data_IF_864348283476
#
_entry.id   IF_864348283476
#
_cell.length_a   1.000
_cell.length_b   1.000
_cell.length_c   1.000
_cell.angle_alpha   90.00
_cell.angle_beta   90.00
_cell.angle_gamma   90.00
#
_symmetry.space_group_name_H-M   'P 1'
#
loop_
_entity.id
_entity.type
_entity.pdbx_description
1 polymer ?
#
# COMPACT_ATOMS: atom_id res chain seq x y z
N UNK A 1 7.46 57.34 -38.50
CA UNK A 1 7.49 56.61 -37.47
C UNK A 1 6.52 56.28 -36.07
N UNK A 2 5.22 55.15 -36.88
CA UNK A 2 3.98 54.93 -36.54
C UNK A 2 3.84 53.11 -36.93
N UNK A 3 4.89 52.94 -38.00
CA UNK A 3 4.92 51.27 -38.35
C UNK A 3 5.73 50.77 -37.84
N UNK A 4 6.35 50.83 -36.97
CA UNK A 4 7.70 50.30 -35.89
C UNK A 4 7.17 49.75 -34.86
N UNK A 5 6.46 50.24 -34.65
CA UNK A 5 5.62 50.37 -32.81
C UNK A 5 5.01 48.87 -32.95
N UNK A 6 4.06 48.80 -33.60
CA UNK A 6 3.29 47.73 -33.92
C UNK A 6 4.16 46.16 -33.98
N UNK A 7 5.24 45.66 -34.43
CA UNK A 7 6.05 45.03 -34.63
C UNK A 7 6.55 44.56 -33.27
N UNK A 8 7.17 45.54 -32.60
CA UNK A 8 7.59 45.60 -31.34
C UNK A 8 6.43 45.11 -30.17
N UNK A 9 5.05 45.22 -30.56
CA UNK A 9 4.25 44.54 -29.41
C UNK A 9 3.93 42.76 -29.81
N UNK A 10 4.29 42.87 -31.23
CA UNK A 10 4.20 41.31 -31.32
C UNK A 10 5.07 40.54 -31.01
N UNK A 11 6.54 40.95 -31.25
CA UNK A 11 7.71 40.36 -30.60
C UNK A 11 7.51 40.52 -28.71
N UNK A 12 6.56 41.14 -28.15
CA UNK A 12 6.45 41.03 -26.93
C UNK A 12 5.63 39.67 -26.77
N UNK A 13 4.54 39.69 -27.14
CA UNK A 13 3.57 38.69 -27.02
C UNK A 13 3.90 37.34 -27.54
N UNK A 14 4.87 36.74 -28.09
CA UNK A 14 6.03 35.95 -28.26
C UNK A 14 6.35 35.40 -27.59
N UNK A 15 6.33 35.30 -26.29
CA UNK A 15 6.51 34.25 -25.02
C UNK A 15 5.47 33.54 -24.32
N UNK A 16 4.53 33.17 -24.92
CA UNK A 16 3.92 32.33 -24.02
C UNK A 16 4.44 30.84 -23.47
N UNK A 17 5.21 30.86 -22.87
CA UNK A 17 5.06 30.16 -21.51
C UNK A 17 3.97 29.15 -21.95
N UNK A 18 4.09 27.87 -21.87
CA UNK A 18 3.13 27.05 -22.06
C UNK A 18 2.43 27.17 -20.18
N UNK A 19 1.04 27.54 -20.82
CA UNK A 19 -0.24 27.79 -19.61
C UNK A 19 -0.44 26.35 -19.12
N UNK A 20 -0.10 26.81 -17.43
CA UNK A 20 -0.35 25.25 -16.39
C UNK A 20 -0.36 25.32 -15.43
N UNK A 21 -0.31 26.81 -15.09
CA UNK A 21 -0.26 26.86 -13.49
C UNK A 21 -1.13 28.04 -13.10
N UNK A 22 -2.54 28.30 -12.34
CA UNK A 22 -2.60 29.54 -11.97
C UNK A 22 -1.23 29.92 -11.02
N UNK A 23 -0.40 30.94 -11.66
CA UNK A 23 0.52 31.67 -11.41
C UNK A 23 -0.61 32.94 -11.15
N UNK A 24 -1.30 33.15 -10.19
CA UNK A 24 -1.75 34.44 -9.39
C UNK A 24 -1.23 34.41 -8.39
N UNK A 25 -0.01 35.71 -8.63
CA UNK A 25 0.04 36.77 -7.88
C UNK A 25 0.69 36.22 -6.20
N UNK A 26 1.31 34.42 -5.70
CA UNK A 26 1.72 34.46 -4.79
C UNK A 26 3.25 34.45 -4.61
N UNK A 27 4.31 35.29 -3.78
CA UNK A 27 5.41 35.14 -3.56
C UNK A 27 5.77 33.56 -2.67
N UNK A 28 6.87 33.23 -3.56
CA UNK A 28 7.33 32.43 -2.70
C UNK A 28 6.97 32.84 -1.19
N UNK A 29 7.37 31.67 -0.10
CA UNK A 29 7.75 31.78 1.30
C UNK A 29 9.05 32.07 1.36
N UNK A 30 9.68 30.64 0.58
CA UNK A 30 11.23 30.47 0.73
C UNK A 30 11.39 30.29 -0.54
N UNK A 31 12.94 30.61 -0.95
CA UNK A 31 13.47 29.92 -2.03
C UNK A 31 14.97 29.46 -1.53
N UNK A 32 15.48 28.06 -2.49
CA UNK A 32 16.57 27.87 -2.09
C UNK A 32 16.96 26.93 -3.44
N UNK A 33 18.66 27.06 -3.65
CA UNK A 33 19.08 26.63 -4.27
C UNK A 33 19.90 24.90 -3.20
N UNK A 34 19.36 23.92 -3.95
CA UNK A 34 19.92 22.48 -3.59
C UNK A 34 20.92 22.00 -4.76
N UNK A 35 21.80 21.36 -3.96
CA UNK A 35 23.25 20.91 -4.48
C UNK A 35 23.09 18.98 -4.36
N UNK A 36 23.63 18.39 -5.07
CA UNK A 36 23.36 17.35 -5.24
C UNK A 36 25.18 16.60 -4.02
N UNK A 37 24.40 16.02 -3.00
CA UNK A 37 25.77 15.39 -2.18
C UNK A 37 26.18 16.98 -1.06
N UNK A 38 25.33 17.59 -0.96
CA UNK A 38 25.39 19.25 0.13
C UNK A 38 24.20 19.16 0.50
N UNK A 39 24.28 18.51 1.87
CA UNK A 39 23.66 18.49 3.08
C UNK A 39 23.06 19.99 3.76
N UNK A 40 22.46 20.79 3.86
CA UNK A 40 21.97 21.82 4.78
C UNK A 40 20.95 22.18 5.62
N UNK A 41 20.75 22.62 6.16
CA UNK A 41 19.57 23.29 7.73
C UNK A 41 19.37 24.65 7.36
N UNK A 42 18.13 25.25 7.21
CA UNK A 42 17.74 26.52 7.03
C UNK A 42 16.33 26.26 7.35
N UNK A 43 15.96 27.64 8.06
CA UNK A 43 14.34 27.95 8.48
C UNK A 43 13.72 29.07 7.87
N UNK A 44 12.11 28.38 7.87
CA UNK A 44 11.28 29.28 6.89
C UNK A 44 9.99 29.70 8.08
N UNK A 45 9.53 30.31 7.49
CA UNK A 45 8.30 30.94 8.37
C UNK A 45 7.57 29.65 8.99
N UNK A 46 7.45 29.32 10.41
CA UNK A 46 6.67 27.92 10.88
C UNK A 46 7.38 26.87 11.03
N UNK A 47 8.77 26.36 9.84
CA UNK A 47 9.49 25.50 10.09
C UNK A 47 10.66 25.21 10.21
N UNK A 48 11.56 24.44 10.29
CA UNK A 48 13.09 24.32 10.09
C UNK A 48 13.24 22.89 9.42
N UNK A 49 14.32 23.59 8.38
CA UNK A 49 13.99 22.15 6.88
C UNK A 49 15.55 21.67 6.67
N UNK A 50 15.47 20.76 6.52
CA UNK A 50 16.99 19.85 6.16
C UNK A 50 17.20 19.46 5.22
N UNK A 51 18.38 19.80 4.36
CA UNK A 51 18.10 18.80 3.21
C UNK A 51 19.31 17.83 2.99
N UNK A 52 18.94 16.75 2.64
CA UNK A 52 19.63 15.06 2.76
C UNK A 52 20.50 15.41 1.65
N UNK A 53 20.64 15.87 0.75
CA UNK A 53 21.56 15.84 -0.36
C UNK A 53 21.47 15.18 -1.73
N UNK A 54 20.38 14.63 -1.87
CA UNK A 54 19.92 13.33 -2.35
C UNK A 54 18.77 14.21 -3.76
N UNK A 55 19.31 13.73 -4.81
CA UNK A 55 17.66 13.71 -6.11
C UNK A 55 17.37 12.29 -6.19
N UNK A 56 16.14 12.39 -6.68
CA UNK A 56 15.67 10.70 -7.11
C UNK A 56 14.80 11.12 -8.05
N UNK A 57 14.57 9.85 -9.40
CA UNK A 57 14.02 9.64 -10.22
C UNK A 57 12.61 8.60 -10.29
N UNK A 58 11.74 9.46 -9.77
CA UNK A 58 10.40 8.57 -9.78
C UNK A 58 9.78 8.32 -10.67
N UNK A 59 10.28 8.46 -11.81
CA UNK A 59 10.13 7.37 -13.36
C UNK A 59 8.71 8.94 -14.27
N UNK A 60 8.34 10.20 -13.01
CA UNK A 60 7.92 11.24 -13.58
C UNK A 60 8.38 12.58 -13.86
N UNK A 61 9.56 12.85 -12.87
CA UNK A 61 9.88 13.69 -12.83
C UNK A 61 11.30 13.59 -11.78
N UNK A 62 11.85 14.51 -11.46
CA UNK A 62 13.04 14.51 -10.76
C UNK A 62 12.31 15.15 -9.20
N UNK A 63 12.76 14.38 -8.24
CA UNK A 63 12.43 14.79 -6.53
C UNK A 63 13.60 15.61 -6.13
N UNK A 64 13.39 15.90 -4.61
CA UNK A 64 14.53 16.39 -3.84
C UNK A 64 13.55 16.18 -2.27
N UNK A 65 14.37 15.48 -2.19
CA UNK A 65 14.08 14.36 -0.29
C UNK A 65 14.44 15.84 0.88
N UNK A 66 13.53 16.45 1.51
CA UNK A 66 13.67 17.01 2.87
C UNK A 66 13.09 16.62 3.52
N UNK A 67 13.83 17.06 5.27
CA UNK A 67 13.43 16.61 6.26
C UNK A 67 12.99 18.10 7.16
N UNK A 68 11.68 17.91 7.27
CA UNK A 68 10.90 19.43 7.71
C UNK A 68 10.46 18.96 9.25
N UNK A 69 10.61 19.70 10.19
CA UNK A 69 10.31 20.50 11.69
C UNK A 69 9.19 21.46 11.89
N UNK A 70 8.30 21.06 12.22
CA UNK A 70 7.06 22.47 12.31
C UNK A 70 6.84 23.00 13.46
N UNK A 71 7.61 23.93 13.49
CA UNK A 71 7.77 24.48 14.85
C UNK A 71 6.65 24.61 16.07
N UNK A 72 5.53 25.03 15.34
CA UNK A 72 4.09 24.99 15.86
C UNK A 72 3.37 23.90 16.47
N UNK A 73 3.56 22.79 15.65
CA UNK A 73 2.99 21.38 15.92
C UNK A 73 3.77 20.62 16.52
N UNK A 74 5.20 20.32 16.52
CA UNK A 74 6.34 19.96 16.75
C UNK A 74 6.10 18.53 15.72
N UNK A 75 5.91 18.56 15.08
CA UNK A 75 5.70 17.21 13.90
C UNK A 75 7.21 17.74 13.14
N UNK A 76 7.86 16.22 12.66
CA UNK A 76 8.65 15.91 11.92
C UNK A 76 8.68 14.98 10.86
N UNK A 77 8.44 15.83 9.85
CA UNK A 77 8.39 14.37 8.47
C UNK A 77 9.48 15.08 7.45
N UNK A 78 8.87 13.61 6.10
CA UNK A 78 9.71 13.93 5.11
C UNK A 78 8.98 14.58 4.43
N UNK A 79 9.43 15.39 3.22
CA UNK A 79 8.65 16.58 2.23
C UNK A 79 9.40 15.72 0.98
N UNK A 80 9.12 16.20 -0.05
CA UNK A 80 9.54 15.67 -1.47
C UNK A 80 9.28 17.35 -2.10
N UNK A 81 10.46 17.95 -2.64
CA UNK A 81 9.91 18.94 -3.56
C UNK A 81 9.66 18.07 -5.18
N UNK A 82 8.89 18.48 -5.82
CA UNK A 82 9.12 17.99 -7.10
C UNK A 82 9.18 18.81 -8.38
N UNK A 83 9.25 18.61 -9.88
CA UNK A 83 8.93 19.44 -10.50
C UNK A 83 7.45 20.00 -10.78
N UNK A 84 6.50 19.21 -10.62
CA UNK A 84 4.75 19.78 -10.37
C UNK A 84 4.35 19.99 -9.18
N UNK A 85 5.68 20.31 -7.83
CA UNK A 85 4.77 20.51 -6.75
C UNK A 85 4.16 19.65 -5.82
N UNK A 86 4.94 19.57 -4.68
CA UNK A 86 4.01 18.97 -3.48
C UNK A 86 3.45 19.29 -2.52
N UNK A 87 2.83 18.68 -1.40
CA UNK A 87 1.63 19.63 -0.55
C UNK A 87 2.10 18.60 0.73
N UNK A 88 3.10 19.40 1.60
CA UNK A 88 3.51 18.56 2.94
C UNK A 88 2.93 17.94 3.63
N UNK A 89 3.17 17.40 4.84
CA UNK A 89 2.22 16.30 5.43
C UNK A 89 1.29 17.32 6.42
N UNK A 90 1.60 18.47 6.62
CA UNK A 90 0.92 19.27 7.36
C UNK A 90 -0.06 20.51 6.63
N UNK A 91 0.06 20.44 5.37
CA UNK A 91 -1.27 20.78 4.43
C UNK A 91 -0.40 22.64 4.29
N UNK A 92 0.33 22.37 5.03
CA UNK A 92 0.86 23.66 4.67
C UNK A 92 1.74 24.70 4.02
N UNK A 93 2.27 23.90 3.02
CA UNK A 93 3.35 24.26 2.14
C UNK A 93 3.27 23.42 0.65
N UNK A 94 3.34 24.10 -0.34
CA UNK A 94 3.70 23.20 -1.72
C UNK A 94 5.26 23.74 -2.10
N UNK A 95 5.81 22.42 -2.55
CA UNK A 95 7.36 22.64 -2.68
C UNK A 95 7.73 22.08 -4.00
N UNK A 96 7.85 23.06 -4.64
CA UNK A 96 8.12 22.90 -6.03
C UNK A 96 9.64 22.82 -6.45
N UNK A 97 9.97 21.97 -7.34
CA UNK A 97 11.62 22.31 -8.13
C UNK A 97 11.70 22.91 -9.37
N UNK A 98 12.37 23.90 -9.55
CA UNK A 98 12.30 24.37 -10.91
C UNK A 98 14.17 24.79 -11.63
N UNK A 99 14.74 25.19 -12.42
CA UNK A 99 15.69 25.32 -12.94
C UNK A 99 16.66 23.86 -12.64
N UNK A 100 16.00 22.71 -12.67
CA UNK A 100 17.05 21.38 -12.74
C UNK A 100 17.82 21.44 -13.91
N UNK A 101 19.48 21.13 -13.19
CA UNK A 101 20.52 20.99 -14.15
C UNK A 101 20.40 19.09 -14.05
N UNK A 102 20.86 18.55 -15.34
CA UNK A 102 21.43 17.09 -15.03
C UNK A 102 22.93 17.16 -15.91
N UNK A 103 23.07 16.02 -15.66
CA UNK A 103 24.44 15.28 -16.24
C UNK A 103 23.87 14.00 -16.82
N UNK A 104 24.93 13.74 -17.56
CA UNK A 104 24.26 12.80 -18.57
C UNK A 104 26.02 11.79 -18.58
N UNK A 105 25.89 10.28 -18.68
CA UNK A 105 26.97 9.53 -18.78
C UNK A 105 26.92 8.54 -19.32
N UNK A 106 26.92 8.11 -20.91
CA UNK A 106 26.52 7.34 -21.48
C UNK A 106 26.96 6.64 -21.86
N UNK A 107 26.73 5.00 -21.67
CA UNK A 107 27.43 3.97 -22.05
C UNK A 107 26.99 3.33 -23.66
N UNK A 108 28.02 3.02 -24.27
CA UNK A 108 27.86 2.42 -26.05
C UNK A 108 28.09 0.64 -25.46
N UNK A 109 27.29 -0.49 -26.25
CA UNK A 109 27.62 -1.64 -26.84
C UNK A 109 27.07 -2.10 -28.31
N UNK A 110 27.93 -2.78 -28.76
CA UNK A 110 27.51 -3.36 -29.98
C UNK A 110 27.43 -4.84 -29.51
N UNK A 111 25.93 -4.73 -30.13
CA UNK A 111 25.49 -6.31 -29.59
C UNK A 111 25.01 -7.14 -31.29
N UNK A 112 25.72 -8.16 -31.08
CA UNK A 112 25.17 -9.36 -32.51
C UNK A 112 23.59 -9.96 -31.71
N UNK A 113 23.17 -10.56 -32.40
CA UNK A 113 21.78 -11.89 -32.57
C UNK A 113 22.59 -12.64 -31.15
N UNK A 114 21.92 -12.75 -30.12
CA UNK A 114 21.71 -13.25 -28.88
C UNK A 114 22.52 -12.97 -27.83
N UNK A 115 23.77 -11.83 -28.41
CA UNK A 115 24.23 -11.51 -27.32
C UNK A 115 23.64 -10.30 -26.54
N UNK A 116 23.71 -10.32 -25.35
CA UNK A 116 23.22 -9.36 -24.01
C UNK A 116 24.06 -8.33 -23.65
N UNK A 117 23.19 -7.78 -23.05
CA UNK A 117 23.83 -6.67 -21.81
C UNK A 117 23.06 -6.35 -20.82
N UNK A 118 23.45 -5.89 -19.46
CA UNK A 118 22.40 -5.25 -18.95
C UNK A 118 21.04 -6.36 -18.69
N UNK A 119 20.58 -7.64 -19.27
CA UNK A 119 19.92 -8.93 -19.38
C UNK A 119 19.67 -8.30 -20.67
N UNK A 120 19.45 -7.02 -21.55
CA UNK A 120 18.89 -6.82 -22.53
C UNK A 120 19.31 -7.26 -23.62
N UNK A 121 19.20 -9.32 -24.28
CA UNK A 121 19.30 -9.90 -25.10
C UNK A 121 18.58 -9.41 -26.36
N UNK A 122 19.99 -9.27 -27.75
CA UNK A 122 19.39 -9.05 -29.03
C UNK A 122 18.19 -10.03 -29.59
N UNK A 123 17.14 -10.59 -29.47
CA UNK A 123 16.46 -11.45 -30.23
C UNK A 123 16.32 -11.58 -31.78
N UNK A 124 16.23 -10.25 -32.25
CA UNK A 124 16.04 -9.90 -33.93
C UNK A 124 16.78 -8.84 -34.25
N UNK A 125 17.18 -9.13 -35.27
CA UNK A 125 18.08 -7.67 -36.32
C UNK A 125 17.68 -7.48 -37.32
N UNK A 126 16.89 -6.75 -37.76
CA UNK A 126 16.80 -6.30 -39.52
C UNK A 126 17.30 -4.77 -39.85
N UNK A 127 18.22 -4.95 -40.56
CA UNK A 127 19.07 -3.63 -40.87
C UNK A 127 18.25 -3.07 -42.04
N UNK A 128 17.35 -3.68 -42.41
CA UNK A 128 16.46 -3.30 -43.86
C UNK A 128 15.63 -1.92 -43.77
N UNK A 129 14.74 -2.36 -42.35
CA UNK A 129 14.11 -1.90 -41.93
C UNK A 129 14.40 -0.48 -40.65
N UNK A 130 15.50 -0.84 -39.98
CA UNK A 130 16.48 -0.52 -38.97
C UNK A 130 15.96 -1.14 -37.76
N UNK A 131 15.42 -2.31 -37.85
CA UNK A 131 14.50 -3.07 -36.43
C UNK A 131 15.55 -3.81 -35.65
N UNK A 132 15.17 -3.49 -34.29
CA UNK A 132 16.01 -4.79 -33.54
C UNK A 132 15.00 -4.96 -32.49
N UNK A 133 14.97 -5.84 -32.12
CA UNK A 133 14.23 -7.16 -30.59
C UNK A 133 15.14 -7.59 -30.08
N UNK A 134 14.38 -6.37 -28.68
CA UNK A 134 15.22 -6.81 -27.51
C UNK A 134 14.37 -7.35 -26.45
N UNK A 135 14.94 -8.39 -25.68
CA UNK A 135 14.19 -8.92 -24.65
C UNK A 135 14.79 -8.27 -23.57
N UNK A 136 14.18 -8.15 -22.65
CA UNK A 136 14.54 -7.78 -21.47
C UNK A 136 14.45 -8.91 -20.40
N UNK A 137 15.74 -9.34 -20.08
CA UNK A 137 15.75 -10.85 -19.27
C UNK A 137 15.31 -10.92 -17.86
N UNK A 138 15.50 -9.81 -17.73
CA UNK A 138 15.38 -9.41 -15.88
C UNK A 138 13.76 -9.32 -15.67
N UNK A 139 12.86 -8.11 -16.31
CA UNK A 139 11.39 -8.16 -16.23
C UNK A 139 10.69 -9.12 -17.03
N UNK A 140 11.28 -9.47 -18.04
CA UNK A 140 10.39 -10.70 -19.18
C UNK A 140 9.71 -9.44 -19.87
N UNK A 141 9.83 -8.34 -20.40
CA UNK A 141 9.55 -7.35 -21.53
C UNK A 141 10.38 -7.45 -22.55
N UNK A 142 9.90 -7.20 -23.78
CA UNK A 142 10.02 -6.64 -25.25
C UNK A 142 10.24 -5.84 -25.86
N UNK A 143 11.34 -5.29 -26.33
CA UNK A 143 11.61 -4.28 -26.69
C UNK A 143 11.27 -3.90 -28.31
N UNK A 144 11.02 -3.21 -28.91
CA UNK A 144 11.18 -3.27 -30.58
C UNK A 144 11.35 -1.81 -30.90
N UNK A 145 12.50 -1.33 -31.48
CA UNK A 145 13.09 -0.35 -31.52
C UNK A 145 13.14 -0.11 -33.02
N UNK A 146 13.34 1.30 -33.19
CA UNK A 146 14.11 1.26 -34.38
C UNK A 146 15.69 2.49 -34.41
N UNK A 147 16.60 2.51 -35.63
CA UNK A 147 17.20 3.27 -35.52
C UNK A 147 17.02 4.69 -35.13
N UNK A 148 17.39 5.61 -34.12
CA UNK A 148 17.02 6.62 -33.95
C UNK A 148 16.02 6.88 -32.37
N UNK A 149 15.23 5.53 -32.28
CA UNK A 149 14.01 5.11 -31.48
C UNK A 149 15.31 5.36 -29.84
N UNK A 150 14.44 6.03 -28.69
CA UNK A 150 14.68 5.82 -27.17
C UNK A 150 13.29 5.98 -26.46
N UNK A 151 14.09 4.58 -25.31
CA UNK A 151 12.87 4.24 -24.37
C UNK A 151 13.57 4.37 -23.04
N UNK A 152 12.22 4.58 -22.27
CA UNK A 152 12.88 4.86 -20.85
C UNK A 152 12.95 3.49 -19.97
N UNK A 153 13.98 3.00 -19.89
CA UNK A 153 14.19 1.78 -19.10
C UNK A 153 14.81 2.11 -17.30
N UNK A 154 14.11 3.17 -16.82
CA UNK A 154 14.79 3.19 -15.61
C UNK A 154 14.21 2.42 -14.22
N UNK A 155 14.35 2.21 -13.91
CA UNK A 155 14.77 0.72 -12.56
C UNK A 155 13.63 -0.49 -13.67
N UNK A 156 14.37 -0.70 -14.51
CA UNK A 156 13.93 -2.05 -15.62
C UNK A 156 15.36 -2.74 -16.26
N UNK A 157 16.59 -2.46 -15.54
CA UNK A 157 17.69 -2.87 -15.58
C UNK A 157 18.32 -3.05 -14.00
N UNK A 158 19.03 -4.53 -13.92
CA UNK A 158 19.21 -5.04 -12.65
C UNK A 158 20.27 -4.35 -11.79
N UNK A 159 20.85 -3.30 -12.85
CA UNK A 159 22.12 -2.58 -11.50
C UNK A 159 21.29 -1.51 -11.81
N UNK A 160 20.20 -0.97 -12.20
CA UNK A 160 19.95 0.32 -12.09
C UNK A 160 19.41 0.77 -10.93
N UNK A 161 20.37 1.73 -10.17
CA UNK A 161 20.21 2.47 -8.79
C UNK A 161 18.43 3.27 -9.15
N UNK A 162 17.55 3.18 -8.08
CA UNK A 162 16.54 4.21 -8.43
C UNK A 162 16.38 5.42 -7.90
N UNK A 163 17.98 6.47 -8.11
CA UNK A 163 18.24 7.32 -8.47
C UNK A 163 18.50 8.28 -9.52
N UNK A 164 18.76 7.42 -11.06
CA UNK A 164 18.58 8.06 -11.98
C UNK A 164 17.96 7.49 -13.15
N UNK A 165 17.37 8.47 -14.17
CA UNK A 165 16.75 8.16 -15.14
C UNK A 165 17.73 7.51 -16.40
N UNK A 166 17.21 6.07 -16.50
CA UNK A 166 18.35 5.18 -17.98
C UNK A 166 17.39 5.44 -18.62
N UNK A 167 17.61 5.87 -20.31
CA UNK A 167 17.30 6.15 -21.41
C UNK A 167 17.83 5.10 -22.22
N UNK A 168 17.17 3.86 -22.83
CA UNK A 168 17.68 2.89 -23.69
C UNK A 168 17.63 3.47 -25.31
N UNK A 169 19.03 3.86 -25.97
CA UNK A 169 18.60 4.10 -27.51
C UNK A 169 19.28 3.29 -28.25
N UNK A 170 18.62 3.03 -29.29
CA UNK A 170 18.98 2.37 -30.62
C UNK A 170 19.76 2.94 -31.68
N UNK A 171 20.48 3.67 -31.51
CA UNK A 171 21.41 4.58 -32.14
C UNK A 171 21.60 3.69 -33.47
N UNK A 172 22.38 2.82 -33.95
CA UNK A 172 22.68 2.52 -34.90
C UNK A 172 22.68 0.91 -35.37
N UNK A 173 22.38 0.51 -36.72
CA UNK A 173 22.42 -1.38 -37.02
C UNK A 173 23.90 -1.41 -37.72
N UNK A 174 25.28 -1.50 -37.58
CA UNK A 174 26.38 -2.31 -38.36
C UNK A 174 26.01 -3.34 -38.75
N UNK A 175 26.49 -3.34 -40.16
CA UNK A 175 25.87 -4.52 -41.23
C UNK A 175 27.71 -4.82 -41.74
N UNK A 176 28.28 -5.98 -41.35
CA UNK A 176 29.72 -6.22 -41.66
C UNK A 176 29.24 -8.21 -42.26
N UNK A 177 30.95 -8.26 -42.55
CA UNK A 177 31.28 -9.57 -43.05
C UNK A 177 30.30 -10.75 -42.40
N UNK A 178 30.35 -10.39 -40.79
CA UNK A 178 29.81 -11.73 -39.88
C UNK A 178 29.05 -11.17 -39.74
N UNK A 179 28.02 -10.25 -40.07
CA UNK A 179 26.31 -10.17 -39.62
C UNK A 179 26.34 -9.24 -38.97
N UNK A 180 24.72 -8.45 -38.70
CA UNK A 180 24.32 -7.23 -38.65
C UNK A 180 24.42 -7.56 -37.24
N UNK A 181 25.22 -5.85 -36.34
CA UNK A 181 25.20 -5.63 -35.16
C UNK A 181 25.03 -4.88 -34.48
N UNK A 182 23.38 -4.40 -33.48
CA UNK A 182 22.69 -3.17 -32.80
C UNK A 182 23.58 -2.65 -32.20
N UNK A 183 23.66 -1.56 -32.13
CA UNK A 183 24.93 -0.18 -31.38
C UNK A 183 23.39 0.38 -30.43
N UNK A 184 23.56 0.03 -29.31
CA UNK A 184 22.76 0.24 -28.00
C UNK A 184 23.23 1.45 -27.14
N UNK A 185 23.03 2.41 -27.04
CA UNK A 185 23.49 3.45 -26.04
C UNK A 185 22.52 3.53 -24.92
N UNK A 186 23.33 3.07 -23.28
CA UNK A 186 22.11 3.44 -22.63
C UNK A 186 22.58 5.08 -21.65
N UNK A 187 21.62 5.92 -21.50
CA UNK A 187 22.93 6.97 -20.79
C UNK A 187 21.78 7.26 -19.42
N UNK A 188 22.46 7.31 -18.83
CA UNK A 188 22.74 7.54 -17.67
C UNK A 188 22.29 9.13 -16.69
N UNK A 189 21.40 9.42 -16.64
CA UNK A 189 20.76 10.68 -16.33
C UNK A 189 20.58 11.15 -14.61
N UNK A 190 21.21 11.77 -14.24
CA UNK A 190 21.79 12.26 -12.88
C UNK A 190 21.18 14.09 -12.75
N UNK A 191 20.36 14.12 -11.37
CA UNK A 191 19.93 15.23 -11.84
C UNK A 191 21.17 16.24 -10.01
N UNK A 192 21.89 17.39 -10.15
CA UNK A 192 23.29 17.50 -10.04
C UNK A 192 22.68 19.29 -9.22
N UNK A 193 21.77 20.07 -9.69
CA UNK A 193 21.50 20.84 -8.74
C UNK A 193 19.45 21.36 -9.52
N UNK A 194 19.28 22.35 -8.44
CA UNK A 194 17.94 22.48 -8.67
C UNK A 194 17.46 23.73 -7.65
N UNK A 195 16.54 25.12 -8.06
CA UNK A 195 15.85 25.51 -7.20
C UNK A 195 14.83 25.32 -6.59
N UNK A 196 14.38 25.16 -5.27
CA UNK A 196 13.27 24.49 -4.24
C UNK A 196 12.58 25.91 -3.91
N UNK A 197 11.14 26.13 -4.58
CA UNK A 197 10.23 27.46 -4.32
C UNK A 197 9.54 26.94 -3.61
N UNK A 198 9.29 27.38 -2.55
CA UNK A 198 7.77 26.91 -1.25
C UNK A 198 6.83 28.02 -0.92
N UNK A 199 5.84 27.28 -1.63
CA UNK A 199 4.28 28.60 -1.73
C UNK A 199 3.59 28.02 -0.42
N UNK A 200 2.75 28.90 0.26
CA UNK A 200 1.31 28.91 1.12
C UNK A 200 0.62 27.71 0.34
N UNK A 201 -0.36 26.86 0.80
CA UNK A 201 -1.17 25.68 0.31
C UNK A 201 -2.51 26.54 0.87
N UNK A 202 -3.51 27.12 -0.05
CA UNK A 202 -4.91 27.45 0.22
C UNK A 202 -5.59 26.51 0.08
N UNK A 203 -5.53 25.35 -0.04
CA UNK A 203 -6.76 24.34 -0.37
C UNK A 203 -6.39 22.41 -0.84
N UNK A 204 -4.95 22.16 -0.88
CA UNK A 204 -5.18 20.87 -1.09
C UNK A 204 -4.65 19.80 0.01
N UNK A 205 -5.29 18.79 0.34
CA UNK A 205 -4.99 17.95 1.36
C UNK A 205 -3.22 17.47 1.41
N UNK A 206 -2.98 17.76 2.69
CA UNK A 206 -1.50 16.67 2.71
C UNK A 206 -0.54 16.17 2.12
N UNK A 207 -0.16 15.44 1.41
CA UNK A 207 1.17 14.95 0.64
C UNK A 207 0.33 14.71 -0.79
N UNK A 208 -0.30 15.59 -1.51
CA UNK A 208 -0.87 15.78 -2.85
C UNK A 208 0.34 16.31 -3.66
N UNK A 209 0.56 15.66 -5.12
CA UNK A 209 1.54 16.10 -6.21
C UNK A 209 0.25 16.88 -6.82
N UNK A 210 0.89 18.18 -7.22
CA UNK A 210 -0.51 19.05 -7.86
C UNK A 210 -0.55 18.58 -9.44
N UNK A 211 0.32 17.60 -10.21
CA UNK A 211 0.42 16.92 -11.05
C UNK A 211 0.19 18.62 -12.81
N UNK A 212 0.73 18.22 -13.91
CA UNK A 212 0.54 19.00 -14.82
C UNK A 212 -0.52 19.76 -15.39
N UNK A 213 -0.94 20.35 -15.26
CA UNK A 213 -2.11 20.91 -15.93
C UNK A 213 -3.16 20.02 -16.93
N UNK A 214 -4.61 19.63 -16.37
CA UNK A 214 -5.62 18.63 -16.41
C UNK A 214 -6.24 18.72 -17.92
N UNK A 215 -5.67 17.83 -18.73
CA UNK A 215 -5.79 17.78 -20.29
C UNK A 215 -6.11 16.40 -20.97
N UNK A 216 -6.99 15.84 -21.01
CA UNK A 216 -7.04 14.66 -21.24
C UNK A 216 -6.52 12.80 -20.51
N UNK A 217 -7.51 12.81 -19.37
CA UNK A 217 -7.80 11.35 -18.78
C UNK A 217 -7.85 10.47 -19.51
N UNK A 218 -6.22 9.57 -19.60
CA UNK A 218 -6.26 8.23 -19.72
C UNK A 218 -6.08 8.25 -18.27
N UNK A 219 -6.88 7.60 -17.40
CA UNK A 219 -6.61 6.88 -16.29
C UNK A 219 -5.87 6.22 -15.71
N UNK A 220 -4.52 6.55 -15.50
CA UNK A 220 -3.87 5.43 -14.37
C UNK A 220 -3.74 6.02 -13.24
N UNK A 221 -4.89 4.88 -12.89
CA UNK A 221 -5.04 4.68 -11.28
C UNK A 221 -3.84 5.02 -10.27
N UNK A 222 -3.87 5.70 -9.52
CA UNK A 222 -2.31 5.67 -8.43
C UNK A 222 -2.11 3.90 -8.51
N UNK A 223 -1.14 3.44 -8.57
CA UNK A 223 -0.39 2.21 -8.47
C UNK A 223 -0.13 1.64 -6.94
N UNK A 224 -1.04 1.16 -6.41
CA UNK A 224 -0.99 0.74 -5.22
C UNK A 224 0.08 -0.02 -5.22
N UNK A 225 0.62 0.35 -3.65
CA UNK A 225 1.72 -1.09 -3.28
C UNK A 225 1.86 -2.36 -3.76
N UNK A 226 2.18 -2.77 -4.21
CA UNK A 226 1.97 -4.52 -4.14
C UNK A 226 2.43 -5.11 -2.18
N UNK A 227 0.87 -6.12 -1.95
CA UNK A 227 1.06 -6.27 -0.81
C UNK A 227 2.26 -6.88 -0.82
N UNK A 228 3.31 -6.95 0.66
CA UNK A 228 4.57 -7.93 0.58
C UNK A 228 4.02 -9.18 1.00
N UNK A 229 4.25 -9.69 0.15
CA UNK A 229 4.26 -11.09 0.19
C UNK A 229 4.89 -12.10 1.77
N UNK A 230 5.12 -11.39 2.29
CA UNK A 230 6.01 -11.91 3.46
C UNK A 230 5.36 -11.53 4.80
N UNK A 231 3.58 -10.57 4.54
CA UNK A 231 2.76 -10.29 5.57
C UNK A 231 1.79 -11.60 6.03
N UNK A 232 1.39 -11.52 6.57
CA UNK A 232 0.28 -12.84 6.32
C UNK A 232 -0.89 -12.20 6.49
N UNK A 233 -1.89 -13.69 6.15
CA UNK A 233 -2.79 -13.33 6.05
C UNK A 233 -3.68 -12.89 7.06
N UNK A 234 -3.25 -13.49 8.47
CA UNK A 234 -3.88 -13.71 9.62
C UNK A 234 -3.20 -13.44 10.57
N UNK A 235 -3.18 -12.80 11.52
CA UNK A 235 -2.17 -12.35 12.80
C UNK A 235 -2.79 -12.69 14.24
N UNK A 236 -2.86 -13.69 14.73
CA UNK A 236 -3.29 -13.66 16.02
C UNK A 236 -2.31 -13.23 17.44
N UNK A 237 -3.22 -12.69 17.89
CA UNK A 237 -2.12 -11.98 18.75
C UNK A 237 -2.42 -12.34 19.98
N UNK A 238 -1.81 -12.80 20.77
CA UNK A 238 -2.10 -13.47 22.32
C UNK A 238 -1.28 -12.27 23.33
N UNK A 239 -2.24 -12.07 24.61
CA UNK A 239 -1.27 -11.44 25.69
C UNK A 239 0.26 -11.95 26.16
N UNK A 240 1.29 -11.46 26.38
CA UNK A 240 2.04 -11.70 27.08
C UNK A 240 1.63 -12.31 28.41
N UNK A 241 0.86 -12.09 29.40
CA UNK A 241 0.35 -12.36 30.42
C UNK A 241 -0.46 -13.34 30.43
N UNK A 242 -0.94 -13.68 29.23
CA UNK A 242 -2.24 -14.09 29.27
C UNK A 242 -2.21 -15.77 30.05
N UNK A 243 -3.03 -16.68 30.35
CA UNK A 243 -3.00 -18.09 30.87
C UNK A 243 -2.91 -18.69 29.80
N UNK A 244 -2.23 -19.89 30.35
CA UNK A 244 -1.64 -21.04 29.29
C UNK A 244 -2.96 -21.21 28.65
N UNK A 245 -4.24 -21.11 29.14
CA UNK A 245 -5.39 -21.39 28.77
C UNK A 245 -5.38 -20.69 27.45
N UNK A 246 -4.95 -19.17 27.67
CA UNK A 246 -5.74 -18.34 26.48
C UNK A 246 -4.92 -18.70 25.27
N UNK A 247 -3.41 -18.62 25.79
CA UNK A 247 -2.56 -19.32 24.75
C UNK A 247 -2.38 -20.40 23.91
N UNK A 248 -3.17 -21.05 24.50
CA UNK A 248 -4.04 -22.57 24.04
C UNK A 248 -5.24 -21.88 23.09
N UNK A 249 -6.00 -21.67 23.58
CA UNK A 249 -7.45 -20.81 22.86
C UNK A 249 -6.69 -20.00 21.33
N UNK A 250 -5.38 -19.14 21.63
CA UNK A 250 -5.32 -18.44 20.53
C UNK A 250 -4.39 -19.50 19.08
N UNK A 251 -4.09 -20.59 20.36
CA UNK A 251 -3.19 -21.77 19.07
C UNK A 251 -4.26 -22.29 18.77
N UNK A 252 -5.56 -22.83 19.14
CA UNK A 252 -6.48 -23.02 17.94
C UNK A 252 -7.26 -22.54 17.11
N UNK A 253 -7.37 -21.12 17.45
CA UNK A 253 -7.83 -20.04 16.11
C UNK A 253 -6.94 -20.57 15.14
N UNK A 254 -5.35 -19.80 15.27
CA UNK A 254 -4.72 -20.33 14.03
C UNK A 254 -4.62 -21.49 13.90
N UNK A 255 -4.41 -22.42 14.30
CA UNK A 255 -4.70 -24.12 13.40
C UNK A 255 -5.86 -23.76 12.59
N UNK A 256 -6.86 -23.11 13.25
CA UNK A 256 -7.98 -23.06 11.94
C UNK A 256 -8.26 -22.47 11.31
N UNK A 257 -7.81 -21.50 11.24
CA UNK A 257 -7.55 -20.25 10.17
C UNK A 257 -6.19 -20.90 9.27
N UNK A 258 -5.19 -22.13 9.37
CA UNK A 258 -4.12 -22.12 8.61
C UNK A 258 -4.96 -23.60 8.11
N UNK A 259 -5.71 -23.99 8.52
CA UNK A 259 -6.56 -25.75 7.86
C UNK A 259 -7.20 -25.31 6.94
N UNK A 260 -7.82 -23.97 7.36
CA UNK A 260 -8.48 -23.64 6.46
C UNK A 260 -8.22 -23.05 5.20
N UNK A 261 -7.02 -22.10 5.40
CA UNK A 261 -6.48 -21.69 4.36
C UNK A 261 -5.60 -22.83 3.58
N UNK A 262 -4.87 -24.01 4.12
CA UNK A 262 -4.58 -25.30 3.23
C UNK A 262 -5.24 -25.59 2.33
N UNK A 263 -6.88 -25.44 2.64
CA UNK A 263 -7.61 -26.22 1.86
C UNK A 263 -7.67 -25.62 0.70
N UNK A 264 -7.92 -24.38 1.04
CA UNK A 264 -8.42 -23.20 0.01
C UNK A 264 -6.91 -23.72 -1.14
N UNK A 265 -5.94 -23.83 -0.78
CA UNK A 265 -4.61 -23.69 -1.52
C UNK A 265 -4.59 -24.96 -2.35
N UNK A 266 -5.30 -26.43 -1.41
CA UNK A 266 -5.36 -27.24 -2.20
C UNK A 266 -6.17 -27.80 -3.06
N UNK A 267 -7.36 -26.84 -2.86
CA UNK A 267 -8.61 -27.46 -3.87
C UNK A 267 -8.17 -26.49 -5.29
N UNK A 268 -7.43 -27.04 -5.82
CA UNK A 268 -7.31 -26.75 -7.81
C UNK A 268 -8.52 -26.46 -8.06
N UNK A 269 -9.72 -26.15 -9.24
CA UNK A 269 -10.63 -26.74 -10.14
C UNK A 269 -11.82 -26.50 -9.77
N UNK A 270 -12.67 -27.88 -9.45
CA UNK A 270 -13.68 -27.73 -9.19
C UNK A 270 -14.96 -27.52 -7.87
N UNK A 271 -14.21 -27.42 -6.85
CA UNK A 271 -15.07 -27.63 -5.69
C UNK A 271 -15.86 -26.56 -5.09
N UNK A 272 -17.26 -26.34 -5.32
CA UNK A 272 -17.65 -25.20 -4.32
C UNK A 272 -17.71 -25.75 -2.76
N UNK A 273 -16.89 -24.54 -2.18
CA UNK A 273 -16.95 -24.39 -0.77
C UNK A 273 -18.23 -24.46 -0.39
N UNK A 274 -18.83 -25.41 0.51
CA UNK A 274 -19.99 -24.61 0.95
C UNK A 274 -19.92 -23.08 1.64
N UNK A 275 -20.73 -22.73 1.81
CA UNK A 275 -21.00 -21.43 2.75
C UNK A 275 -20.51 -19.92 2.02
N UNK A 276 -19.16 -20.36 0.80
CA UNK A 276 -18.60 -19.13 0.02
C UNK A 276 -19.07 -18.63 -0.96
N UNK A 277 -20.17 -19.62 -1.91
CA UNK A 277 -20.77 -19.49 -3.01
C UNK A 277 -19.57 -18.95 -3.83
N UNK A 278 -19.79 -18.14 -4.85
CA UNK A 278 -19.14 -17.37 -6.04
C UNK A 278 -17.49 -17.32 -5.82
N UNK A 279 -17.13 -17.10 -4.26
CA UNK A 279 -16.03 -16.76 -4.03
C UNK A 279 -15.18 -18.19 -4.12
N UNK A 280 -15.63 -19.31 -3.77
CA UNK A 280 -15.12 -20.84 -3.97
C UNK A 280 -14.21 -20.51 -5.17
N UNK A 281 -14.86 -20.85 -6.59
CA UNK A 281 -14.86 -20.91 -7.57
C UNK A 281 -13.05 -20.15 -8.06
N UNK A 282 -13.32 -18.64 -7.81
CA UNK A 282 -12.49 -17.60 -8.06
C UNK A 282 -10.67 -18.05 -6.68
N UNK A 283 -11.03 -18.37 -6.00
CA UNK A 283 -10.04 -18.69 -4.95
C UNK A 283 -9.49 -19.91 -5.55
N UNK A 284 -9.99 -21.10 -5.91
CA UNK A 284 -9.35 -22.06 -6.59
C UNK A 284 -8.10 -21.55 -7.75
N UNK A 285 -8.69 -20.72 -8.37
CA UNK A 285 -7.86 -20.19 -9.20
C UNK A 285 -6.03 -19.28 -8.99
N UNK A 286 -6.16 -18.68 -8.00
CA UNK A 286 -5.24 -17.57 -7.27
C UNK A 286 -3.71 -18.66 -6.98
N UNK A 287 -2.77 -17.85 -7.60
CA UNK A 287 -1.42 -18.15 -6.74
C UNK A 287 -1.23 -18.75 -5.46
N UNK A 288 -0.52 -19.93 -5.43
CA UNK A 288 -0.42 -20.00 -3.75
C UNK A 288 0.92 -19.54 -3.04
N UNK A 289 0.82 -18.07 -3.20
CA UNK A 289 1.89 -17.64 -2.76
C UNK A 289 1.63 -17.19 -1.51
N UNK A 290 2.51 -18.11 -0.57
CA UNK A 290 2.63 -17.22 1.03
C UNK A 290 1.17 -17.00 2.21
N UNK A 291 -0.12 -17.57 1.92
CA UNK A 291 -0.94 -17.73 2.37
C UNK A 291 -0.74 -18.36 3.86
N UNK A 292 -0.49 -17.16 4.98
CA UNK A 292 0.15 -18.02 6.11
C UNK A 292 -0.85 -17.46 7.66
N UNK A 293 -1.58 -17.79 8.47
CA UNK A 293 -1.53 -17.51 9.68
C UNK A 293 -0.29 -17.43 10.46
N UNK A 294 -0.19 -16.76 11.20
CA UNK A 294 1.08 -16.53 12.47
C UNK A 294 0.55 -15.46 13.33
N UNK A 295 1.16 -15.63 14.67
CA UNK A 295 1.41 -15.44 15.66
C UNK A 295 2.10 -14.63 16.73
N UNK A 296 1.79 -13.43 17.66
CA UNK A 296 2.96 -12.76 18.18
C UNK A 296 2.79 -12.63 19.17
N UNK A 297 2.92 -12.33 19.93
CA UNK A 297 2.45 -11.54 21.69
C UNK A 297 2.32 -10.23 21.73
N UNK A 298 1.23 -9.66 22.25
CA UNK A 298 1.12 -8.11 22.41
C UNK A 298 1.92 -7.27 22.56
N UNK A 299 2.64 -7.15 23.50
CA UNK A 299 3.90 -6.70 23.44
C UNK A 299 5.09 -6.26 22.49
N UNK A 300 4.77 -7.46 21.40
CA UNK A 300 5.34 -7.32 19.98
C UNK A 300 4.81 -6.31 19.06
N UNK A 301 3.65 -6.07 19.39
CA UNK A 301 2.69 -5.27 18.22
C UNK A 301 3.35 -3.61 18.27
N UNK A 302 3.90 -3.15 17.29
CA UNK A 302 4.36 -1.84 17.17
C UNK A 302 3.25 -1.27 16.48
N UNK A 303 2.67 -1.65 15.24
CA UNK A 303 2.30 -0.91 13.86
C UNK A 303 0.93 -2.36 13.87
N UNK A 304 -0.09 -2.14 14.65
CA UNK A 304 -1.41 -2.89 14.18
C UNK A 304 -1.82 -2.61 12.54
N UNK A 305 -1.50 -1.50 12.28
CA UNK A 305 -2.22 -1.56 10.74
C UNK A 305 -1.25 -2.52 9.65
N UNK A 306 0.00 -2.95 9.96
CA UNK A 306 0.77 -3.73 8.81
C UNK A 306 1.38 -5.08 9.43
N UNK A 307 0.43 -5.61 10.83
CA UNK A 307 1.23 -6.96 11.11
C UNK A 307 0.36 -8.22 10.37
N UNK A 308 -0.95 -7.85 9.79
CA UNK A 308 -1.35 -8.56 9.40
C UNK A 308 -3.04 -8.05 8.64
N UNK A 309 -3.69 -8.81 7.70
CA UNK A 309 -4.78 -8.44 7.24
C UNK A 309 -5.79 -8.52 7.87
N UNK A 310 -5.94 -9.42 8.57
CA UNK A 310 -7.02 -9.79 9.81
C UNK A 310 -6.24 -10.10 10.94
N UNK A 311 -6.49 -9.16 12.03
CA UNK A 311 -5.98 -9.30 13.76
C UNK A 311 -6.82 -9.79 14.25
N UNK A 312 -6.65 -11.52 14.92
CA UNK A 312 -7.13 -11.91 15.86
C UNK A 312 -7.03 -11.44 17.03
N UNK A 313 -7.94 -10.57 18.07
CA UNK A 313 -6.96 -10.33 19.25
C UNK A 313 -7.83 -11.38 20.52
N UNK A 314 -6.90 -12.53 20.70
CA UNK A 314 -7.31 -13.36 22.04
C UNK A 314 -7.27 -13.12 22.89
N UNK A 315 -8.08 -13.42 23.77
CA UNK A 315 -8.03 -12.78 25.12
C UNK A 315 -8.68 -11.37 25.51
N UNK A 316 -9.08 -11.36 27.12
CA UNK A 316 -9.94 -10.38 27.10
C UNK A 316 -9.33 -8.92 27.87
N UNK A 317 -9.44 -7.52 28.35
CA UNK A 317 -8.57 -6.70 28.37
C UNK A 317 -7.75 -6.70 29.64
N UNK A 318 -8.21 -7.55 30.00
CA UNK A 318 -7.09 -7.95 31.63
C UNK A 318 -6.18 -9.01 31.31
N UNK A 319 -5.76 -9.56 30.13
CA UNK A 319 -5.03 -10.32 29.56
C UNK A 319 -3.76 -10.61 28.59
N UNK A 320 -4.74 -9.52 27.56
CA UNK A 320 -4.07 -8.95 26.46
C UNK A 320 -4.52 -6.61 26.46
N UNK A 321 -2.94 -6.45 26.04
CA UNK A 321 -3.65 -4.87 25.89
C UNK A 321 -4.02 -4.26 24.63
N UNK A 322 -3.76 -5.29 23.57
CA UNK A 322 -4.23 -5.25 22.25
C UNK A 322 -5.85 -5.31 22.48
N UNK A 323 -6.26 -5.98 23.11
CA UNK A 323 -8.09 -6.56 23.61
C UNK A 323 -8.19 -5.26 24.06
N UNK A 324 -7.45 -4.82 24.96
CA UNK A 324 -8.08 -2.94 25.99
C UNK A 324 -7.56 -2.06 25.15
N UNK A 325 -7.20 -2.11 24.16
CA UNK A 325 -7.16 -0.89 23.11
C UNK A 325 -8.10 -0.90 21.88
N UNK A 326 -8.66 -2.02 21.87
CA UNK A 326 -9.71 -2.23 21.21
C UNK A 326 -11.19 -1.45 21.65
N UNK A 327 -11.19 -3.05 22.90
CA UNK A 327 -11.79 -2.33 23.96
C UNK A 327 -12.73 -0.76 24.03
N UNK A 328 -11.10 0.42 24.02
CA UNK A 328 -11.35 2.02 24.45
C UNK A 328 -12.33 2.37 23.26
N UNK A 329 -13.02 1.58 22.46
CA UNK A 329 -13.73 2.27 21.11
C UNK A 329 -15.13 2.58 21.52
N UNK A 330 -15.99 3.64 21.47
CA UNK A 330 -16.86 3.96 21.83
C UNK A 330 -18.09 3.27 21.65
N UNK A 331 -17.91 3.42 19.62
CA UNK A 331 -18.87 2.55 18.65
C UNK A 331 -19.09 1.19 18.82
N UNK A 332 -18.47 0.53 20.10
CA UNK A 332 -18.40 -1.00 19.93
C UNK A 332 -19.82 -1.57 20.40
N UNK A 333 -20.84 -2.27 20.16
CA UNK A 333 -22.13 -2.94 20.12
C UNK A 333 -22.00 -3.20 21.66
N UNK A 334 -20.91 -4.06 22.04
CA UNK A 334 -20.68 -4.51 23.32
C UNK A 334 -19.11 -4.08 23.90
N UNK A 335 -18.72 -3.68 25.29
CA UNK A 335 -17.71 -3.71 25.69
C UNK A 335 -17.67 -4.08 27.08
N UNK A 336 -16.58 -4.56 26.99
CA UNK A 336 -16.02 -4.97 28.50
C UNK A 336 -15.81 -3.88 29.59
N UNK A 337 -16.39 -3.98 30.93
CA UNK A 337 -16.20 -3.10 32.07
C UNK A 337 -16.05 -3.62 33.20
N UNK A 338 -14.99 -2.64 33.76
CA UNK A 338 -14.54 -3.73 35.27
C UNK A 338 -15.44 -2.26 36.40
N UNK A 339 -16.03 -3.36 37.00
CA UNK A 339 -16.92 -2.41 37.88
C UNK A 339 -16.72 -3.08 38.86
N UNK A 340 -16.32 -3.08 40.43
CA UNK A 340 -16.13 -3.72 41.86
C UNK A 340 -15.33 -4.75 41.29
N UNK A 341 -13.64 -4.86 40.78
CA UNK A 341 -13.07 -5.47 40.57
C UNK A 341 -13.68 -7.02 39.50
N UNK A 342 -14.77 -6.77 38.94
CA UNK A 342 -15.71 -8.02 38.23
C UNK A 342 -15.64 -7.43 36.78
N UNK A 343 -15.18 -7.89 36.13
CA UNK A 343 -15.90 -8.03 34.43
C UNK A 343 -16.52 -8.02 33.85
N UNK A 344 -17.74 -7.59 33.18
CA UNK A 344 -18.93 -7.59 32.66
C UNK A 344 -18.82 -6.95 31.08
N UNK A 345 -19.70 -8.27 30.55
CA UNK A 345 -19.99 -7.24 29.20
C UNK A 345 -20.61 -6.68 29.37
N UNK A 346 -20.85 -5.49 28.66
CA UNK A 346 -21.98 -4.48 28.24
C UNK A 346 -22.13 -4.30 26.61
N UNK A 347 -23.43 -4.07 26.33
CA UNK A 347 -23.93 -3.58 25.65
C UNK A 347 -24.25 -2.01 25.45
N UNK A 348 -24.09 -1.76 24.21
CA UNK A 348 -24.79 -0.27 23.90
C UNK A 348 -26.40 -0.11 24.22
N UNK A 349 -26.97 -1.02 24.50
CA UNK A 349 -28.54 -1.03 24.56
C UNK A 349 -28.76 -0.97 26.25
N UNK A 350 -27.73 -1.58 27.32
CA UNK A 350 -27.81 -1.99 28.57
C UNK A 350 -27.72 -2.77 28.85
N UNK A 351 -28.12 -4.47 28.16
CA UNK A 351 -27.94 -5.78 28.29
C UNK A 351 -26.56 -5.90 28.98
N UNK A 352 -26.65 -6.65 29.67
CA UNK A 352 -25.34 -7.22 30.70
C UNK A 352 -24.90 -8.08 31.44
N UNK A 353 -23.88 -9.25 30.81
CA UNK A 353 -23.69 -10.67 30.81
C UNK A 353 -22.44 -10.38 32.10
N UNK A 354 -22.56 -11.26 32.47
CA UNK A 354 -21.86 -12.04 34.21
C UNK A 354 -21.03 -13.14 33.76
N UNK A 355 -20.40 -13.63 35.00
CA UNK A 355 -19.94 -15.26 34.42
C UNK A 355 -18.87 -15.71 33.73
N UNK A 356 -19.05 -16.60 32.97
CA UNK A 356 -18.44 -17.47 32.02
C UNK A 356 -19.09 -17.22 30.56
N UNK A 357 -18.69 -16.04 30.04
CA UNK A 357 -19.59 -15.39 28.85
C UNK A 357 -18.01 -15.19 28.15
N UNK A 358 -18.28 -15.02 26.91
CA UNK A 358 -17.02 -14.95 25.95
C UNK A 358 -18.04 -13.69 24.45
N UNK A 359 -17.39 -13.18 24.18
CA UNK A 359 -17.51 -12.34 22.47
C UNK A 359 -16.89 -13.24 21.72
N UNK A 360 -17.22 -13.07 20.45
CA UNK A 360 -16.80 -12.78 19.09
C UNK A 360 -17.33 -11.63 18.49
N UNK A 361 -16.13 -10.47 18.37
CA UNK A 361 -16.58 -9.06 17.48
C UNK A 361 -16.03 -9.13 16.29
N UNK A 362 -16.73 -8.89 15.12
CA UNK A 362 -15.67 -7.97 14.40
C UNK A 362 -15.85 -6.42 14.37
N UNK A 363 -14.57 -5.80 14.03
CA UNK A 363 -14.51 -4.69 14.13
C UNK A 363 -14.01 -4.56 13.19
N UNK A 364 -14.42 -3.69 11.99
CA UNK A 364 -13.76 -2.99 10.62
C UNK A 364 -12.62 -2.03 10.82
N UNK A 365 -11.24 -1.92 10.93
CA UNK A 365 -10.47 -1.10 10.43
C UNK A 365 -10.41 0.08 9.46
N UNK A 366 -11.19 -0.08 8.68
CA UNK A 366 -11.98 0.77 7.58
C UNK A 366 -13.30 1.17 7.60
N UNK A 367 -13.72 2.12 6.56
CA UNK A 367 -15.11 2.28 6.65
C UNK A 367 -16.14 2.41 5.41
N UNK A 368 -14.74 2.81 4.50
CA UNK A 368 -15.22 2.09 3.00
C UNK A 368 -13.84 1.83 2.09
N UNK A 369 -14.11 1.47 0.66
CA UNK A 369 -12.92 1.37 -0.61
C UNK A 369 -11.92 2.59 -0.47
N UNK A 370 -12.46 3.58 -0.52
CA UNK A 370 -11.73 4.80 -0.66
C UNK A 370 -10.63 5.18 0.50
N UNK A 371 -11.26 4.76 1.42
CA UNK A 371 -10.08 5.11 2.63
C UNK A 371 -9.10 3.83 2.86
N UNK A 372 -9.64 2.40 2.41
CA UNK A 372 -9.08 1.45 2.57
C UNK A 372 -7.66 1.73 0.68
N UNK A 373 -8.46 2.42 0.21
CA UNK A 373 -7.08 2.58 -0.64
C UNK A 373 -6.07 3.45 -0.37
N UNK A 374 -6.99 4.65 0.32
CA UNK A 374 -5.86 5.36 1.44
C UNK A 374 -4.65 4.71 2.39
N UNK A 375 -5.77 3.83 3.18
CA UNK A 375 -4.38 2.85 4.07
C UNK A 375 -3.44 2.31 3.15
N UNK A 376 -3.97 1.58 2.55
CA UNK A 376 -3.46 0.80 1.52
C UNK A 376 -2.11 1.63 0.88
N UNK A 377 -2.41 2.65 0.46
CA UNK A 377 -1.24 3.99 -0.23
C UNK A 377 0.10 3.83 0.65
N UNK A 378 -0.46 4.11 2.30
CA UNK A 378 0.09 4.47 3.22
C UNK A 378 0.72 3.37 3.80
N UNK A 379 0.65 1.90 3.37
CA UNK A 379 1.26 0.72 3.58
C UNK A 379 0.93 0.34 5.06
N UNK A 380 -0.65 0.14 5.00
CA UNK A 380 -1.38 -0.47 5.98
C UNK A 380 -2.13 -1.35 5.15
N UNK A 381 -2.42 -2.13 5.87
CA UNK A 381 -2.99 -3.58 4.99
C UNK A 381 -4.36 -4.55 5.58
N UNK A 382 -4.39 -3.66 7.15
CA UNK A 382 -5.16 -4.76 7.85
C UNK A 382 -6.86 -3.99 7.33
N UNK A 383 -7.49 -4.88 7.14
CA UNK A 383 -9.18 -4.49 6.89
C UNK A 383 -9.81 -4.60 8.18
N UNK A 384 -9.81 -5.81 9.22
CA UNK A 384 -10.33 -5.94 10.06
C UNK A 384 -9.54 -6.81 11.34
N UNK A 385 -10.32 -6.12 12.81
CA UNK A 385 -10.08 -6.51 13.83
C UNK A 385 -10.90 -7.83 14.64
N UNK A 386 -10.68 -9.26 14.87
CA UNK A 386 -11.59 -10.56 14.78
C UNK A 386 -11.10 -10.41 16.91
N UNK A 387 -12.25 -9.70 17.74
CA UNK A 387 -11.77 -10.03 19.09
C UNK A 387 -12.41 -10.94 19.42
N UNK A 388 -12.00 -12.14 19.78
CA UNK A 388 -12.03 -13.80 20.46
C UNK A 388 -11.84 -13.50 22.16
N UNK A 389 -12.74 -12.68 22.94
CA UNK A 389 -12.52 -13.00 24.30
C UNK A 389 -12.98 -13.16 25.16
N UNK A 390 -13.22 -13.39 26.48
CA UNK A 390 -13.97 -13.79 27.61
C UNK A 390 -13.84 -13.15 28.57
N UNK A 391 -14.93 -13.18 29.48
CA UNK A 391 -14.50 -12.57 30.77
C UNK A 391 -14.04 -13.53 31.47
N UNK A 392 -13.28 -14.67 31.01
CA UNK A 392 -12.94 -15.21 32.05
C UNK A 392 -12.31 -16.10 30.75
N UNK A 393 -11.07 -17.17 31.22
CA UNK A 393 -10.75 -18.12 31.00
C UNK A 393 -11.74 -18.97 29.59
N UNK A 394 -13.05 -19.33 30.64
CA UNK A 394 -13.69 -20.22 30.10
C UNK A 394 -14.71 -19.68 28.79
N UNK A 395 -15.17 -18.37 29.42
CA UNK A 395 -15.92 -17.34 27.92
C UNK A 395 -14.84 -17.30 26.99
N UNK A 396 -13.61 -17.25 27.36
CA UNK A 396 -12.27 -17.21 26.13
C UNK A 396 -12.28 -18.24 25.03
N UNK A 397 -12.18 -19.70 25.73
CA UNK A 397 -12.52 -20.85 25.28
C UNK A 397 -13.36 -20.94 24.91
N UNK A 398 -14.55 -21.28 25.04
CA UNK A 398 -16.12 -21.05 24.62
C UNK A 398 -16.28 -20.10 22.65
N UNK A 399 -15.49 -19.10 23.08
CA UNK A 399 -15.78 -17.94 21.93
C UNK A 399 -15.11 -18.84 21.22
N UNK A 400 -13.50 -19.10 21.53
CA UNK A 400 -12.16 -19.72 20.14
C UNK A 400 -13.09 -21.03 19.94
N UNK A 401 -13.70 -21.91 20.76
CA UNK A 401 -13.74 -23.18 20.17
C UNK A 401 -14.88 -23.18 19.52
N UNK A 402 -15.96 -22.30 19.20
CA UNK A 402 -16.97 -21.97 18.73
C UNK A 402 -16.78 -21.71 17.06
N UNK A 403 -15.89 -20.69 17.10
CA UNK A 403 -15.14 -19.67 16.18
C UNK A 403 -14.28 -20.94 15.53
N UNK A 404 -13.35 -21.40 15.75
CA UNK A 404 -12.96 -22.89 15.09
C UNK A 404 -13.56 -23.35 15.04
N UNK A 405 -14.73 -24.04 15.01
CA UNK A 405 -15.71 -25.01 14.78
C UNK A 405 -16.29 -24.39 13.63
N UNK A 406 -16.54 -23.35 13.47
CA UNK A 406 -17.38 -22.82 12.35
C UNK A 406 -16.25 -22.57 11.26
N UNK A 407 -15.08 -22.28 11.63
CA UNK A 407 -13.88 -22.34 10.46
C UNK A 407 -13.59 -23.51 9.80
N UNK A 408 -14.01 -24.71 10.85
CA UNK A 408 -13.75 -26.04 10.24
C UNK A 408 -14.94 -26.47 9.23
N UNK A 409 -16.21 -25.95 10.04
CA UNK A 409 -17.54 -26.54 8.58
C UNK A 409 -17.28 -26.97 7.54
N UNK A 410 -17.37 -25.45 6.49
CA UNK A 410 -16.55 -25.42 5.37
C UNK A 410 -15.94 -26.56 4.80
N UNK A 411 -14.86 -27.05 5.55
CA UNK A 411 -13.83 -27.92 5.41
C UNK A 411 -14.71 -29.07 5.59
N UNK A 412 -15.44 -29.12 5.70
CA UNK A 412 -16.23 -30.88 5.84
C UNK A 412 -17.36 -30.58 5.35
N UNK A 413 -18.09 -29.84 4.35
CA UNK A 413 -18.44 -29.45 3.44
C UNK A 413 -19.91 -29.54 4.28
N UNK A 414 -19.99 -28.53 5.62
CA UNK A 414 -21.07 -28.33 6.30
C UNK A 414 -21.14 -26.94 6.27
N UNK A 415 -22.09 -25.79 6.59
CA UNK A 415 -22.28 -24.61 5.85
C UNK A 415 -22.24 -24.34 7.38
N UNK A 416 -21.42 -23.11 7.67
CA UNK A 416 -21.43 -22.00 9.27
C UNK A 416 -22.67 -21.66 9.82
N UNK A 417 -22.80 -21.39 10.91
CA UNK A 417 -23.88 -20.80 11.28
C UNK A 417 -23.94 -19.54 10.57
N UNK A 418 -25.50 -19.16 10.39
CA UNK A 418 -25.84 -18.14 9.82
C UNK A 418 -24.89 -16.41 10.76
N UNK A 419 -24.72 -16.58 11.84
CA UNK A 419 -24.38 -15.33 12.84
C UNK A 419 -22.93 -15.55 12.90
N UNK A 420 -22.18 -16.53 12.42
CA UNK A 420 -21.10 -16.11 12.25
C UNK A 420 -20.49 -16.26 10.55
N UNK A 421 -21.61 -16.74 9.82
CA UNK A 421 -20.81 -16.73 8.12
C UNK A 421 -20.39 -15.26 7.96
N UNK A 422 -20.10 -14.18 8.65
CA UNK A 422 -19.56 -12.75 8.11
C UNK A 422 -18.09 -12.94 8.56
N UNK A 423 -17.91 -13.79 9.32
CA UNK A 423 -16.40 -14.10 9.71
C UNK A 423 -15.82 -14.68 8.99
N UNK A 424 -16.46 -15.78 8.55
CA UNK A 424 -15.98 -17.42 7.82
C UNK A 424 -15.89 -16.26 6.16
N UNK A 425 -16.20 -15.41 5.58
CA UNK A 425 -16.94 -15.25 4.53
C UNK A 425 -15.47 -13.38 4.45
N UNK A 426 -15.57 -12.95 5.42
CA UNK A 426 -14.10 -11.50 5.73
C UNK A 426 -13.40 -12.70 5.57
N UNK A 427 -12.80 -13.80 6.47
CA UNK A 427 -11.34 -14.07 5.78
C UNK A 427 -11.21 -14.74 4.34
N UNK A 428 -12.33 -15.29 3.78
CA UNK A 428 -12.48 -15.87 2.43
C UNK A 428 -12.29 -14.72 1.60
N UNK A 429 -12.49 -13.64 1.87
CA UNK A 429 -12.08 -12.38 0.64
C UNK A 429 -10.74 -11.91 1.21
N UNK A 430 -10.34 -11.84 2.15
CA UNK A 430 -8.88 -11.12 1.90
C UNK A 430 -7.77 -12.42 1.50
N UNK A 431 -8.20 -13.52 1.47
CA UNK A 431 -7.12 -14.81 0.75
C UNK A 431 -7.19 -13.86 -0.69
N UNK A 432 -8.51 -13.52 -1.46
CA UNK A 432 -8.68 -13.00 -2.49
C UNK A 432 -7.61 -11.43 -2.90
N UNK A 433 -7.49 -10.96 -2.07
CA UNK A 433 -6.95 -9.88 -1.57
C UNK A 433 -5.20 -9.77 -2.22
N UNK A 434 -4.49 -10.68 -1.80
CA UNK A 434 -2.79 -11.34 -2.27
C UNK A 434 -2.85 -11.02 -3.49
N UNK A 435 -3.99 -11.71 -4.81
CA UNK A 435 -3.78 -12.26 -6.20
C UNK A 435 -4.49 -10.88 -6.55
N UNK A 436 -5.21 -9.83 -6.08
CA UNK A 436 -5.57 -8.27 -6.51
C UNK A 436 -6.86 -7.85 -5.35
N UNK A 437 -5.63 -6.72 -4.70
CA UNK A 437 -6.36 -6.19 -3.69
C UNK A 437 -7.95 -5.46 -4.38
N UNK A 438 -8.65 -5.19 -5.14
CA UNK A 438 -9.60 -4.25 -5.69
C UNK A 438 -10.56 -5.37 -5.95
N UNK A 439 -10.24 -6.82 -6.97
CA UNK A 439 -10.91 -7.83 -7.24
C UNK A 439 -12.08 -8.21 -6.36
N UNK A 440 -11.64 -7.86 -5.15
CA UNK A 440 -12.53 -8.10 -3.51
C UNK A 440 -14.27 -7.62 -3.90
N UNK A 441 -13.97 -6.17 -4.24
CA UNK A 441 -15.13 -5.34 -4.05
C UNK A 441 -16.34 -5.71 -5.24
N UNK A 442 -15.87 -6.20 -6.14
CA UNK A 442 -16.59 -6.62 -7.44
C UNK A 442 -16.99 -8.05 -7.36
N UNK A 443 -16.61 -8.92 -6.22
CA UNK A 443 -16.85 -10.36 -5.85
C UNK A 443 -17.45 -10.11 -4.57
N UNK A 444 -18.99 -10.41 -4.06
CA UNK A 444 -18.98 -10.88 -3.34
C UNK A 444 -19.96 -10.01 -2.01
N UNK A 445 -19.44 -10.21 -0.76
CA UNK A 445 -19.59 -9.02 0.12
C UNK A 445 -18.82 -7.73 0.13
N UNK A 446 -19.17 -6.57 0.58
CA UNK A 446 -17.92 -5.31 0.73
C UNK A 446 -17.17 -5.67 1.85
N UNK A 447 -15.93 -6.00 2.15
CA UNK A 447 -15.49 -6.50 3.71
C UNK A 447 -15.35 -5.14 4.40
N UNK A 448 -15.61 -3.87 3.68
CA UNK A 448 -15.45 -2.92 4.16
C UNK A 448 -16.86 -2.22 4.67
N UNK A 449 -17.84 -2.96 4.52
CA UNK A 449 -19.32 -2.69 4.63
C UNK A 449 -19.96 -3.72 5.51
N UNK A 450 -18.90 -4.51 6.41
CA UNK A 450 -19.16 -5.94 7.24
C UNK A 450 -19.56 -4.17 8.71
N UNK A 451 -20.99 -4.75 8.95
CA UNK A 451 -20.95 -4.23 10.15
C UNK A 451 -20.04 -4.35 11.44
N UNK A 452 -19.90 -3.67 12.71
CA UNK A 452 -19.45 -3.71 13.97
C UNK A 452 -20.79 -5.13 14.65
N UNK A 453 -19.94 -5.77 14.54
CA UNK A 453 -20.96 -7.61 15.12
C UNK A 453 -20.67 -8.07 16.06
N UNK A 454 -21.40 -8.20 17.22
CA UNK A 454 -20.85 -8.58 18.22
C UNK A 454 -21.80 -10.24 18.49
N UNK A 455 -21.02 -10.91 19.15
CA UNK A 455 -21.88 -12.43 19.47
C UNK A 455 -21.30 -12.87 20.46
N UNK A 456 -22.54 -12.60 21.72
CA UNK A 456 -22.62 -13.37 22.61
C UNK A 456 -21.95 -14.88 22.72
N UNK A 457 -21.38 -15.52 23.49
CA UNK A 457 -21.27 -17.09 23.53
C UNK A 457 -21.27 -17.74 25.02
N UNK A 458 -21.76 -18.16 25.62
CA UNK A 458 -21.67 -19.31 26.61
C UNK A 458 -20.46 -19.75 27.14
N UNK A 459 -20.31 -20.35 28.03
CA UNK A 459 -19.51 -21.30 28.48
C UNK A 459 -19.42 -22.67 28.01
N UNK A 460 -20.83 -22.98 27.26
CA UNK A 460 -21.06 -23.96 26.67
C UNK A 460 -21.07 -24.29 24.97
N UNK A 461 -20.78 -22.72 24.25
CA UNK A 461 -20.38 -22.73 23.23
C UNK A 461 -21.27 -22.42 22.17
N UNK A 462 -22.94 -22.04 23.33
CA UNK A 462 -23.95 -21.21 22.31
C UNK A 462 -23.94 -20.23 22.29
N UNK A 463 -24.20 -19.17 20.67
CA UNK A 463 -24.48 -17.90 21.04
C UNK A 463 -25.94 -17.78 21.68
N UNK A 464 -25.92 -16.88 22.69
CA UNK A 464 -26.91 -16.61 23.07
C UNK A 464 -27.46 -15.17 22.35
N UNK A 465 -26.41 -13.83 21.88
CA UNK A 465 -27.07 -13.16 21.30
C UNK A 465 -26.46 -12.29 20.00
N UNK A 466 -26.67 -11.90 19.29
CA UNK A 466 -25.88 -11.32 18.75
C UNK A 466 -26.74 -9.53 18.11
N UNK A 467 -25.20 -8.68 18.18
CA UNK A 467 -25.58 -7.41 17.72
C UNK A 467 -25.04 -6.89 16.63
N UNK A 468 -25.17 -5.95 16.03
CA UNK A 468 -25.05 -5.56 15.10
C UNK A 468 -25.09 -4.02 15.34
N UNK A 469 -23.39 -3.56 14.62
CA UNK A 469 -23.41 -2.07 14.42
C UNK A 469 -24.34 -0.89 14.29
#
# INVERSE_FOLDING_TARGET
>A
MRKIAAFLIFLLAGAMVPAGIVKAEVTPVATFQVVAGQPWTKEIPGAIVNWTGEFDWNGKGWEATFSVYFTETGYQHGVSATENGFVDSDGKYIWIITNLQTQDNPETKELGLMESWHDLTVKFIDPLTGKVIIDNDFNGETYTLRVGDNIDVSGELPDSNGYEKTVLELKDIKTGLFGSKAVLVLHHITAVSGTVEVYPNPGYPPGTELGPGSENQTNEEPKIPPLNLSTPTAMIVVGENAAGTDVAAGAKVGIAVQKWIDIIKEKTGDVVIPGLGGLGAKLATLPSKNLNADAMLDTEVSDPGKIGMIVYSVGGPAANQYSAMLNNRTDLPVRFVKENDRWYLVSKYGDRWSGSYGVIMIIPAIRNVDEFKESLMKGNIKIADVLVAGLDRWGTYAACDLLKGEFLKPVKGIQPDKDLMSIVQLQAQVLAMFADPFSIFEIGFDPTKVPITAIIVDKDERIVKVFVG
#
